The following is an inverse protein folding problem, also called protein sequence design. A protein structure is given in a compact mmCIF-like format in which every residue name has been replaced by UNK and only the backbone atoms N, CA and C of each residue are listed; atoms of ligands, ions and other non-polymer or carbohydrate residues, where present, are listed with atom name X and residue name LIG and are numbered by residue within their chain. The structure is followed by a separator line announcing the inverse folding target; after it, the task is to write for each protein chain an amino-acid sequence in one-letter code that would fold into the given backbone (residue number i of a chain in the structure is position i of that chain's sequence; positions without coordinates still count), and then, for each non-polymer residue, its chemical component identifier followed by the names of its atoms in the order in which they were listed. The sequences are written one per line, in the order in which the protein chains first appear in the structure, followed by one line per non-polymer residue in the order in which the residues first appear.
data_IF_037127003227
#
_entry.id   IF_037127003227
#
_cell.length_a   1.000
_cell.length_b   1.000
_cell.length_c   1.000
_cell.angle_alpha   90.00
_cell.angle_beta   90.00
_cell.angle_gamma   90.00
#
_symmetry.space_group_name_H-M   'P 1'
#
loop_
_entity.id
_entity.type
_entity.pdbx_description
1 polymer ?
#
# COMPACT_ATOMS: atom_id res chain seq x y z
N UNK A 1 22.53 100.64 -14.93
CA UNK A 1 22.27 99.77 -13.95
C UNK A 1 21.11 99.26 -14.23
N UNK A 2 21.31 97.65 -14.34
CA UNK A 2 20.24 96.64 -14.54
C UNK A 2 20.67 95.64 -13.16
N UNK A 3 19.68 95.72 -11.90
CA UNK A 3 20.15 94.84 -10.82
C UNK A 3 19.78 93.65 -10.80
N UNK A 4 20.53 92.50 -11.14
CA UNK A 4 20.43 90.87 -11.14
C UNK A 4 19.82 90.36 -9.94
N UNK A 5 18.71 89.72 -10.34
CA UNK A 5 17.30 89.32 -9.52
C UNK A 5 17.91 88.13 -9.51
N UNK A 6 18.53 87.93 -7.67
CA UNK A 6 19.56 86.50 -7.46
C UNK A 6 18.59 85.73 -6.97
N UNK A 7 17.40 86.30 -6.46
CA UNK A 7 15.95 85.65 -6.07
C UNK A 7 15.56 84.28 -6.36
N UNK A 8 15.04 84.82 -8.08
CA UNK A 8 14.65 83.82 -9.13
C UNK A 8 15.37 82.57 -9.61
N UNK A 9 16.90 82.90 -9.62
CA UNK A 9 17.34 81.73 -9.62
C UNK A 9 17.68 80.61 -8.27
N UNK A 10 17.68 80.75 -7.42
CA UNK A 10 17.45 80.48 -6.57
C UNK A 10 16.57 79.42 -5.75
N UNK A 11 15.15 80.08 -5.83
CA UNK A 11 14.04 79.23 -6.12
C UNK A 11 13.54 78.22 -6.92
N UNK A 12 13.93 78.34 -7.93
CA UNK A 12 14.31 77.59 -8.98
C UNK A 12 14.84 76.10 -8.99
N UNK A 13 15.74 76.47 -8.63
CA UNK A 13 16.49 75.09 -8.25
C UNK A 13 16.21 74.55 -6.80
N UNK A 14 15.70 75.35 -6.27
CA UNK A 14 15.10 74.49 -4.71
C UNK A 14 13.66 73.66 -4.90
N UNK A 15 12.51 74.28 -6.53
CA UNK A 15 11.96 73.06 -6.85
C UNK A 15 12.15 72.26 -7.42
N UNK A 16 13.16 72.35 -8.28
CA UNK A 16 13.67 71.14 -9.25
C UNK A 16 14.12 69.98 -8.20
N UNK A 17 15.01 70.53 -7.01
CA UNK A 17 15.63 69.65 -6.47
C UNK A 17 14.87 68.78 -5.56
N UNK A 18 13.42 69.53 -5.18
CA UNK A 18 12.36 68.71 -4.06
C UNK A 18 11.63 67.66 -5.07
N UNK A 19 11.36 68.04 -6.86
CA UNK A 19 10.55 66.89 -7.29
C UNK A 19 11.24 66.08 -8.06
N UNK A 20 12.73 65.98 -7.76
CA UNK A 20 13.65 64.48 -7.87
C UNK A 20 13.35 63.65 -6.97
N UNK A 21 13.00 63.87 -5.57
CA UNK A 21 13.26 63.10 -4.33
C UNK A 21 11.96 62.75 -3.73
N UNK A 22 10.68 62.83 -4.52
CA UNK A 22 9.61 62.13 -4.11
C UNK A 22 9.41 60.95 -5.20
N UNK A 23 9.81 60.61 -6.40
CA UNK A 23 9.40 59.57 -7.57
C UNK A 23 10.44 58.54 -7.55
N UNK A 24 11.65 58.36 -6.40
CA UNK A 24 12.00 57.02 -6.40
C UNK A 24 12.17 56.47 -5.77
N UNK A 25 11.18 56.60 -4.34
CA UNK A 25 10.86 55.72 -3.51
C UNK A 25 9.73 54.62 -3.69
N UNK A 26 8.71 54.65 -4.16
CA UNK A 26 8.21 53.61 -4.81
C UNK A 26 8.27 52.51 -5.45
N UNK A 27 8.98 52.82 -6.68
CA UNK A 27 9.61 51.74 -7.37
C UNK A 27 10.95 51.13 -6.69
N UNK A 28 11.57 51.58 -5.58
CA UNK A 28 12.59 50.41 -4.98
C UNK A 28 12.18 49.94 -3.81
N UNK A 29 10.76 50.55 -3.62
CA UNK A 29 10.07 49.53 -2.33
C UNK A 29 9.23 48.38 -3.06
N UNK A 30 9.04 48.14 -4.11
CA UNK A 30 8.29 47.54 -4.77
C UNK A 30 9.19 46.29 -5.34
N UNK A 31 10.17 46.22 -5.41
CA UNK A 31 10.86 45.38 -5.73
C UNK A 31 11.90 44.73 -4.09
N UNK A 32 11.42 45.34 -3.10
CA UNK A 32 11.91 44.80 -1.99
C UNK A 32 10.46 44.04 -0.71
N UNK A 33 9.54 44.20 -1.66
CA UNK A 33 8.33 43.69 -1.25
C UNK A 33 7.61 42.33 -1.81
N UNK A 34 8.45 42.42 -3.08
CA UNK A 34 7.99 41.13 -4.09
C UNK A 34 9.17 40.07 -3.33
N UNK A 35 8.92 40.04 -2.09
CA UNK A 35 9.52 38.75 -1.81
C UNK A 35 8.20 37.91 -2.10
N UNK A 36 8.76 37.02 -3.20
CA UNK A 36 7.75 35.80 -3.90
C UNK A 36 7.43 35.18 -2.33
N UNK A 37 5.96 34.72 -2.15
CA UNK A 37 5.47 33.88 -1.58
C UNK A 37 6.37 32.40 -1.49
N UNK A 38 6.51 32.53 0.67
CA UNK A 38 8.09 31.08 0.55
C UNK A 38 7.32 29.88 0.04
N UNK A 39 7.61 29.19 -1.10
CA UNK A 39 6.52 27.73 -1.73
C UNK A 39 7.15 26.99 -0.39
N UNK A 40 6.41 26.72 0.12
CA UNK A 40 6.77 25.31 0.94
C UNK A 40 6.33 23.99 0.14
N UNK A 41 7.81 23.67 -0.36
CA UNK A 41 8.01 22.62 -1.07
C UNK A 41 8.43 21.11 -0.25
N UNK A 42 7.42 20.98 0.36
CA UNK A 42 7.26 19.58 1.27
C UNK A 42 7.73 18.70 0.59
N UNK A 43 8.89 18.47 0.99
CA UNK A 43 9.92 17.08 0.51
C UNK A 43 9.39 15.59 1.23
N UNK A 44 9.18 14.74 1.28
CA UNK A 44 8.82 13.44 1.35
C UNK A 44 9.91 12.72 1.36
N UNK A 45 10.86 12.26 2.55
CA UNK A 45 11.58 11.78 2.09
C UNK A 45 11.95 10.35 2.39
N UNK A 46 10.88 9.77 2.57
CA UNK A 46 10.57 8.00 2.88
C UNK A 46 8.62 7.78 2.91
N UNK A 47 8.32 7.47 2.08
CA UNK A 47 7.09 7.18 2.02
C UNK A 47 6.61 5.83 2.73
N UNK A 48 5.68 5.85 3.78
CA UNK A 48 5.86 4.05 4.10
C UNK A 48 5.18 3.53 3.21
N UNK A 49 5.42 2.08 3.23
CA UNK A 49 4.55 1.24 2.74
C UNK A 49 3.55 0.43 3.25
N UNK A 50 2.21 0.42 1.98
CA UNK A 50 0.59 0.50 2.35
C UNK A 50 0.46 -0.81 1.97
N UNK A 51 -0.20 -1.86 2.33
CA UNK A 51 -0.87 -3.15 1.74
C UNK A 51 -1.76 -3.04 2.52
N UNK A 52 -3.10 -4.22 1.55
CA UNK A 52 -3.93 -4.81 1.99
C UNK A 52 -4.62 -5.76 1.50
N UNK A 53 -5.35 -6.73 2.49
CA UNK A 53 -5.55 -8.19 2.35
C UNK A 53 -6.46 -8.08 1.12
N UNK A 54 -6.60 -8.45 -0.11
CA UNK A 54 -7.86 -9.10 -0.76
C UNK A 54 -8.16 -10.61 -0.77
N UNK A 55 -9.51 -10.97 -0.55
CA UNK A 55 -9.69 -12.64 -0.45
C UNK A 55 -11.03 -12.49 -1.61
N UNK A 56 -10.91 -13.80 -1.48
CA UNK A 56 -11.92 -14.70 -2.43
C UNK A 56 -12.64 -15.48 -1.42
N UNK A 57 -13.50 -15.70 -1.06
CA UNK A 57 -14.34 -16.54 -0.46
C UNK A 57 -15.54 -16.62 -0.61
N UNK A 58 -16.40 -18.14 -0.28
CA UNK A 58 -17.11 -18.79 -0.88
C UNK A 58 -18.65 -17.74 -0.52
N UNK A 59 -19.20 -17.20 -1.46
CA UNK A 59 -20.70 -16.73 -0.85
C UNK A 59 -21.62 -17.49 -2.03
N UNK A 60 -22.77 -18.27 -1.28
CA UNK A 60 -22.97 -18.47 -0.26
C UNK A 60 -21.75 -19.13 0.28
N UNK A 61 -21.77 -19.64 1.84
CA UNK A 61 -21.02 -20.90 2.76
C UNK A 61 -20.96 -22.34 1.56
N UNK A 62 -20.06 -22.84 1.84
CA UNK A 62 -19.88 -24.07 0.88
C UNK A 62 -20.37 -25.40 1.12
N UNK A 63 -21.19 -25.91 0.31
CA UNK A 63 -21.64 -27.49 0.46
C UNK A 63 -21.10 -28.13 0.76
N UNK A 64 -20.95 -29.03 1.65
CA UNK A 64 -20.08 -30.20 2.29
C UNK A 64 -20.12 -31.05 1.41
N UNK A 65 -19.40 -32.07 0.96
CA UNK A 65 -19.85 -33.21 0.50
C UNK A 65 -19.17 -34.36 1.39
N UNK A 66 -20.38 -35.15 2.22
CA UNK A 66 -20.24 -35.92 3.22
C UNK A 66 -19.29 -34.86 4.49
N UNK A 67 -18.16 -35.79 4.89
CA UNK A 67 -17.36 -34.95 5.93
C UNK A 67 -16.14 -34.18 5.00
N UNK A 68 -16.11 -34.13 3.89
CA UNK A 68 -15.21 -32.83 3.09
C UNK A 68 -16.29 -31.38 3.12
N UNK A 69 -15.12 -30.51 3.14
CA UNK A 69 -15.53 -28.96 2.52
C UNK A 69 -14.26 -28.84 1.70
N UNK A 70 -14.55 -28.44 0.62
CA UNK A 70 -13.70 -27.50 -0.23
C UNK A 70 -14.43 -26.39 -1.17
N UNK A 71 -13.32 -25.38 -1.06
CA UNK A 71 -14.18 -24.19 -1.32
C UNK A 71 -12.80 -23.10 -2.12
N UNK A 72 -13.06 -22.01 -2.96
CA UNK A 72 -12.60 -21.26 -3.32
C UNK A 72 -11.85 -19.99 -1.91
N UNK A 73 -10.67 -20.36 -1.62
CA UNK A 73 -10.23 -18.92 -0.75
C UNK A 73 -9.14 -18.49 -1.41
N UNK A 74 -9.02 -17.51 -2.26
CA UNK A 74 -7.89 -16.71 -2.43
C UNK A 74 -7.18 -15.97 -1.85
N UNK A 75 -6.02 -16.12 -1.50
CA UNK A 75 -5.15 -14.76 -0.58
C UNK A 75 -4.46 -14.22 -1.15
N UNK A 76 -4.82 -12.80 -1.29
CA UNK A 76 -3.70 -11.97 -2.17
C UNK A 76 -3.17 -11.10 -1.39
N UNK A 77 -2.15 -10.21 -1.30
CA UNK A 77 -2.10 -8.87 -0.90
C UNK A 77 -1.83 -7.51 -1.94
N UNK A 78 -2.46 -6.83 -1.98
CA UNK A 78 -2.34 -5.35 -3.20
C UNK A 78 -2.16 -4.15 -2.39
N UNK A 79 -0.66 -3.71 -3.11
CA UNK A 79 -0.36 -2.83 -3.07
C UNK A 79 -1.12 -1.38 -3.16
N UNK A 80 -1.61 -0.58 -1.90
CA UNK A 80 -2.03 0.53 -1.95
C UNK A 80 -1.53 2.16 -1.37
N UNK A 81 -0.43 1.88 -1.64
CA UNK A 81 0.82 3.31 -1.47
C UNK A 81 0.94 3.67 -2.68
N UNK A 82 2.08 4.80 -2.65
CA UNK A 82 2.43 5.23 -3.74
C UNK A 82 4.24 5.14 -3.78
N UNK A 83 4.65 3.84 -3.13
CA UNK A 83 5.68 3.40 -3.57
C UNK A 83 5.64 1.64 -3.73
N UNK A 84 6.72 1.19 -4.19
CA UNK A 84 6.61 0.19 -4.68
C UNK A 84 6.98 -0.86 -3.18
N UNK A 85 6.48 -1.84 -3.03
CA UNK A 85 6.85 -2.80 -1.60
C UNK A 85 7.10 -4.55 -2.07
N UNK A 86 7.72 -5.04 -0.84
CA UNK A 86 7.28 -6.75 -0.45
C UNK A 86 6.57 -6.50 0.37
N UNK A 87 6.23 -7.99 0.28
CA UNK A 87 4.86 -8.17 1.30
C UNK A 87 5.16 -9.60 1.74
N UNK A 88 4.86 -9.95 3.25
CA UNK A 88 4.91 -11.33 3.78
C UNK A 88 3.55 -11.56 4.64
N UNK A 89 3.09 -12.73 4.33
CA UNK A 89 1.70 -13.44 4.63
C UNK A 89 2.54 -13.87 5.91
N UNK A 90 1.33 -14.18 6.98
CA UNK A 90 1.01 -15.24 8.09
C UNK A 90 -0.05 -15.39 8.18
N UNK A 91 -0.26 -16.57 7.82
CA UNK A 91 -1.86 -17.60 8.22
C UNK A 91 -1.93 -18.70 9.75
N UNK A 92 -3.10 -18.35 10.22
CA UNK A 92 -3.06 -18.45 11.81
C UNK A 92 -4.59 -19.55 11.92
N UNK A 93 -5.03 -20.62 12.42
CA UNK A 93 -5.92 -20.90 12.45
C UNK A 93 -6.41 -20.43 13.72
N UNK A 94 -7.56 -20.56 13.92
CA UNK A 94 -8.31 -20.34 15.42
C UNK A 94 -7.72 -21.65 16.50
N UNK A 95 -7.87 -22.72 15.79
CA UNK A 95 -8.05 -24.11 16.56
C UNK A 95 -6.94 -24.86 15.49
N UNK A 96 -6.06 -25.42 16.71
CA UNK A 96 -5.06 -26.81 15.66
C UNK A 96 -5.54 -28.02 15.28
N UNK A 97 -6.95 -28.32 15.73
CA UNK A 97 -7.32 -29.64 15.02
C UNK A 97 -7.78 -29.33 13.80
N UNK A 98 -8.28 -28.38 13.54
CA UNK A 98 -8.78 -27.81 12.38
C UNK A 98 -7.47 -27.71 11.43
N UNK A 99 -7.12 -27.22 12.00
CA UNK A 99 -5.28 -26.40 10.79
C UNK A 99 -5.10 -28.35 10.50
N UNK A 100 -5.07 -28.97 11.08
CA UNK A 100 -4.49 -30.50 10.94
C UNK A 100 -5.43 -31.42 9.88
N UNK A 101 -7.22 -30.97 9.85
CA UNK A 101 -7.84 -31.35 9.35
C UNK A 101 -7.52 -30.85 7.78
N UNK A 102 -7.12 -29.52 7.58
CA UNK A 102 -6.99 -28.59 6.51
C UNK A 102 -6.06 -28.55 5.53
N UNK A 103 -6.29 -28.61 4.19
CA UNK A 103 -5.45 -28.82 2.93
C UNK A 103 -5.55 -27.60 2.18
N UNK A 104 -4.81 -27.13 1.63
CA UNK A 104 -4.34 -25.46 0.72
C UNK A 104 -3.96 -26.66 -0.52
N UNK A 105 -4.36 -25.86 -1.74
CA UNK A 105 -3.64 -25.47 -3.16
C UNK A 105 -4.10 -24.13 -3.66
N UNK A 106 -3.21 -23.67 -4.14
CA UNK A 106 -3.05 -23.03 -5.44
C UNK A 106 -3.33 -23.23 -6.47
N UNK A 107 -3.29 -24.63 -7.13
CA UNK A 107 -3.66 -25.14 -8.36
C UNK A 107 -5.18 -25.89 -8.46
N UNK A 108 -5.76 -25.65 -7.72
CA UNK A 108 -6.75 -26.53 -7.25
C UNK A 108 -7.08 -28.07 -7.47
N UNK A 109 -6.13 -28.24 -8.11
CA UNK A 109 -5.94 -30.08 -8.24
C UNK A 109 -5.14 -30.82 -7.73
N UNK A 110 -3.79 -30.28 -6.32
CA UNK A 110 -3.18 -30.60 -5.83
C UNK A 110 -3.23 -29.73 -4.43
N UNK A 111 -3.55 -31.15 -3.42
CA UNK A 111 -4.17 -30.26 -1.98
C UNK A 111 -2.74 -30.82 -0.72
N UNK A 112 -2.16 -30.03 -0.59
CA UNK A 112 -0.95 -30.49 0.47
C UNK A 112 -1.87 -30.24 2.30
N UNK A 113 -1.45 -30.75 2.98
CA UNK A 113 -1.69 -30.55 4.63
C UNK A 113 -0.80 -28.93 4.62
N UNK A 114 -1.58 -28.37 5.89
CA UNK A 114 -0.84 -27.03 5.96
C UNK A 114 0.71 -27.18 6.45
N UNK A 115 1.19 -28.52 6.56
CA UNK A 115 2.35 -28.40 7.25
C UNK A 115 3.02 -28.83 6.10
N UNK A 116 2.78 -29.24 5.08
CA UNK A 116 3.40 -29.48 3.89
C UNK A 116 3.18 -28.14 2.99
N UNK A 117 2.54 -27.83 3.06
CA UNK A 117 2.04 -26.60 2.21
C UNK A 117 3.42 -25.65 1.79
N UNK A 118 4.68 -25.06 2.69
CA UNK A 118 5.43 -24.01 2.47
C UNK A 118 6.39 -24.88 1.58
N UNK A 119 6.65 -26.73 0.98
CA UNK A 119 7.01 -26.67 -0.41
C UNK A 119 6.70 -26.55 -1.40
N UNK A 120 5.25 -26.57 -1.50
CA UNK A 120 4.50 -26.29 -2.87
C UNK A 120 3.95 -25.47 -3.21
N UNK A 121 4.47 -24.50 -2.99
CA UNK A 121 4.01 -22.51 -2.96
C UNK A 121 3.94 -22.44 -4.27
N UNK A 122 2.90 -21.64 -4.45
CA UNK A 122 2.41 -20.70 -5.99
C UNK A 122 4.48 -20.12 -6.35
N UNK A 123 4.35 -19.99 -7.58
CA UNK A 123 5.75 -18.87 -7.57
C UNK A 123 5.39 -17.57 -7.58
N UNK A 124 6.50 -17.18 -6.97
CA UNK A 124 6.74 -15.78 -6.26
C UNK A 124 6.76 -16.17 -4.60
N UNK A 125 6.43 -17.23 -4.04
CA UNK A 125 6.41 -17.47 -2.63
C UNK A 125 7.29 -18.59 -2.38
N UNK A 126 7.99 -17.85 -0.69
CA UNK A 126 8.80 -18.58 -0.33
C UNK A 126 8.32 -18.66 1.12
N UNK A 127 9.00 -19.82 2.06
CA UNK A 127 8.22 -19.50 3.34
C UNK A 127 9.73 -19.61 4.42
N UNK A 128 9.62 -18.99 5.52
CA UNK A 128 10.87 -18.91 6.25
C UNK A 128 10.60 -19.75 7.51
N UNK A 129 10.85 -20.56 8.05
CA UNK A 129 10.45 -21.65 9.25
C UNK A 129 11.20 -20.75 10.43
N UNK A 130 12.00 -19.66 9.96
CA UNK A 130 12.35 -19.17 11.86
C UNK A 130 11.44 -17.77 12.30
N UNK A 131 10.83 -17.56 11.35
CA UNK A 131 9.31 -16.54 12.06
C UNK A 131 8.18 -17.02 11.69
N UNK A 132 7.95 -18.22 10.99
CA UNK A 132 6.57 -18.45 10.17
C UNK A 132 6.13 -17.53 8.85
N UNK A 133 6.72 -17.02 8.44
CA UNK A 133 5.38 -16.15 7.42
C UNK A 133 6.01 -16.43 6.35
N UNK A 134 5.58 -16.66 5.25
CA UNK A 134 5.27 -16.56 3.74
C UNK A 134 5.94 -15.13 2.88
N UNK A 135 6.56 -15.11 2.29
CA UNK A 135 7.60 -14.06 1.40
C UNK A 135 6.92 -14.13 0.16
N UNK A 136 6.51 -12.90 -0.20
CA UNK A 136 6.69 -12.82 -1.88
C UNK A 136 7.82 -12.40 -1.83
N UNK A 137 8.29 -12.91 -3.18
CA UNK A 137 9.91 -12.25 -3.58
C UNK A 137 9.86 -11.47 -4.83
N UNK A 138 8.59 -11.11 -5.40
CA UNK A 138 8.25 -10.40 -6.42
C UNK A 138 8.27 -8.92 -5.65
N UNK A 139 8.49 -7.84 -6.22
CA UNK A 139 8.06 -6.46 -6.33
C UNK A 139 6.50 -6.32 -6.49
N UNK A 140 5.99 -5.92 -5.37
CA UNK A 140 4.31 -5.42 -5.75
C UNK A 140 4.25 -4.15 -6.13
N UNK A 141 3.99 -3.38 -7.17
CA UNK A 141 4.17 -2.34 -8.12
C UNK A 141 3.22 -1.39 -7.48
N UNK A 142 3.03 0.02 -7.62
CA UNK A 142 2.24 1.06 -7.13
C UNK A 142 1.25 0.81 -8.21
N UNK A 143 0.02 1.44 -8.43
CA UNK A 143 -1.19 1.71 -9.42
C UNK A 143 -2.22 2.40 -8.77
N UNK A 144 -3.33 2.60 -9.47
CA UNK A 144 -4.43 3.23 -9.26
C UNK A 144 -5.31 2.38 -8.37
N UNK A 145 -5.45 2.14 -7.02
CA UNK A 145 -5.67 1.43 -5.37
C UNK A 145 -7.53 2.23 -5.94
N UNK A 146 -7.33 3.48 -6.42
CA UNK A 146 -8.92 4.18 -6.03
C UNK A 146 -10.06 3.59 -7.46
N UNK A 147 -8.81 3.32 -8.10
CA UNK A 147 -9.45 2.46 -9.49
C UNK A 147 -10.26 0.98 -8.84
N UNK A 148 -8.89 0.47 -8.41
CA UNK A 148 -9.38 -1.21 -7.82
C UNK A 148 -10.31 -1.46 -6.60
N UNK A 149 -10.32 -0.54 -5.71
CA UNK A 149 -11.02 -0.28 -4.83
C UNK A 149 -12.28 -0.28 -4.97
N UNK A 150 -12.82 0.59 -5.83
CA UNK A 150 -14.58 0.50 -6.48
C UNK A 150 -14.68 -0.78 -7.25
N UNK A 151 -13.47 -2.17 -7.89
CA UNK A 151 -14.16 -3.08 -8.18
C UNK A 151 -14.49 -3.99 -7.27
N UNK A 152 -13.98 -4.01 -6.12
CA UNK A 152 -14.05 -4.81 -4.67
C UNK A 152 -15.32 -4.52 -3.71
N UNK A 153 -15.28 -5.51 -2.56
CA UNK A 153 -16.23 -5.30 -1.56
C UNK A 153 -15.40 -5.21 -0.46
N UNK A 154 -15.67 -3.90 0.41
CA UNK A 154 -15.11 -3.37 1.79
C UNK A 154 -16.03 -4.28 3.00
N UNK A 155 -15.63 -4.66 3.76
CA UNK A 155 -16.30 -5.33 5.19
C UNK A 155 -15.47 -4.88 6.09
N UNK A 156 -16.88 -3.86 6.57
CA UNK A 156 -16.58 -3.14 7.61
C UNK A 156 -16.17 -4.07 9.19
N UNK A 157 -16.83 -5.83 9.29
CA UNK A 157 -16.66 -6.31 10.47
C UNK A 157 -15.02 -6.83 10.22
N UNK A 158 -14.45 -7.45 9.31
CA UNK A 158 -13.05 -7.84 9.66
C UNK A 158 -12.36 -6.90 9.03
N UNK A 159 -12.36 -5.73 8.45
CA UNK A 159 -11.78 -4.59 7.90
C UNK A 159 -10.66 -5.03 6.47
N UNK A 160 -11.59 -6.39 5.89
CA UNK A 160 -10.84 -6.64 4.82
C UNK A 160 -11.48 -6.23 3.36
N UNK A 161 -11.05 -6.37 2.17
CA UNK A 161 -11.44 -6.27 1.34
C UNK A 161 -11.91 -7.68 0.32
N UNK A 162 -12.98 -8.11 -0.56
CA UNK A 162 -13.33 -9.28 -0.83
C UNK A 162 -13.61 -9.15 -2.70
N UNK A 163 -13.21 -9.74 -3.71
CA UNK A 163 -13.69 -10.57 -4.36
C UNK A 163 -15.42 -10.14 -4.60
N UNK A 164 -15.99 -9.61 -5.39
CA UNK A 164 -17.07 -9.55 -5.46
C UNK A 164 -17.67 -11.14 -6.30
N UNK A 165 -18.87 -11.50 -5.65
CA UNK A 165 -19.16 -12.90 -5.78
C UNK A 165 -18.86 -13.16 -7.67
N UNK A 166 -18.67 -14.08 -7.97
CA UNK A 166 -18.76 -14.77 -9.55
C UNK A 166 -17.39 -13.89 -10.20
N UNK A 167 -16.49 -12.65 -9.38
CA UNK A 167 -15.57 -12.24 -10.10
C UNK A 167 -14.19 -12.69 -10.04
N UNK A 168 -13.67 -13.01 -11.03
CA UNK A 168 -12.15 -13.51 -11.26
C UNK A 168 -11.22 -12.58 -10.35
N UNK A 169 -10.21 -13.21 -9.77
CA UNK A 169 -9.47 -12.62 -9.26
C UNK A 169 -8.34 -11.65 -10.01
N UNK A 170 -7.63 -10.82 -9.86
CA UNK A 170 -6.83 -9.75 -10.50
C UNK A 170 -5.28 -11.08 -10.43
N UNK A 171 -4.71 -10.52 -11.68
CA UNK A 171 -3.46 -11.12 -11.91
C UNK A 171 -2.40 -9.77 -12.66
N UNK A 172 -2.31 -8.10 -12.19
CA UNK A 172 -1.92 -7.57 -12.16
C UNK A 172 -0.46 -7.33 -11.44
N UNK A 173 0.47 -6.50 -11.34
CA UNK A 173 1.94 -6.18 -10.86
C UNK A 173 1.06 -5.77 -9.33
N UNK A 174 0.41 -4.96 -9.43
CA UNK A 174 -0.01 -4.34 -7.88
C UNK A 174 -0.20 -5.17 -7.34
N UNK A 175 -0.93 -6.55 -7.28
CA UNK A 175 -0.91 -7.49 -6.05
C UNK A 175 -0.20 -8.64 -6.18
N UNK A 176 -0.31 -9.52 -5.24
CA UNK A 176 0.66 -10.65 -5.17
C UNK A 176 -0.27 -11.65 -6.11
N UNK A 177 0.52 -13.27 -6.67
CA UNK A 177 -0.03 -14.15 -7.02
C UNK A 177 -0.81 -14.52 -5.67
N UNK A 178 -2.09 -15.23 -5.76
CA UNK A 178 -2.36 -15.79 -4.44
C UNK A 178 -1.59 -16.71 -3.75
N UNK A 179 -1.35 -16.64 -2.07
CA UNK A 179 -0.57 -17.41 -1.58
C UNK A 179 -1.37 -18.54 -1.75
N UNK A 180 -2.93 -18.72 -1.70
CA UNK A 180 -3.69 -19.80 -1.52
C UNK A 180 -4.94 -19.74 -2.19
N UNK A 181 -5.47 -20.59 -3.03
CA UNK A 181 -6.66 -20.38 -3.79
C UNK A 181 -7.66 -21.29 -3.51
N UNK A 182 -7.30 -22.38 -2.84
CA UNK A 182 -8.47 -23.23 -2.61
C UNK A 182 -8.57 -24.40 -1.27
N UNK A 183 -9.19 -24.25 0.06
CA UNK A 183 -8.80 -24.77 0.97
C UNK A 183 -10.04 -26.14 0.54
N UNK A 184 -9.36 -26.84 1.21
CA UNK A 184 -10.18 -28.87 1.35
C UNK A 184 -10.01 -28.88 3.00
N UNK A 185 -11.21 -29.33 4.00
CA UNK A 185 -11.19 -29.49 5.30
C UNK A 185 -11.95 -31.05 5.21
N UNK A 186 -10.80 -31.97 6.26
CA UNK A 186 -11.56 -33.49 6.16
C UNK A 186 -11.81 -33.64 7.46
N UNK A 187 -13.06 -33.46 8.00
CA UNK A 187 -13.71 -33.86 9.37
C UNK A 187 -13.86 -35.66 9.77
N UNK A 188 -13.77 -35.55 10.95
CA UNK A 188 -13.55 -37.21 11.14
C UNK A 188 -14.98 -37.69 10.69
N UNK A 189 -16.13 -37.16 11.10
CA UNK A 189 -17.33 -37.32 10.44
C UNK A 189 -18.35 -35.60 10.40
N UNK A 190 -19.02 -36.07 9.39
CA UNK A 190 -20.20 -34.80 9.55
C UNK A 190 -20.67 -34.14 10.81
N UNK A 191 -20.99 -35.15 12.05
CA UNK A 191 -21.08 -34.76 13.66
C UNK A 191 -20.02 -33.27 14.20
N UNK A 192 -19.14 -33.26 13.52
CA UNK A 192 -17.73 -32.86 13.72
C UNK A 192 -17.58 -31.43 12.67
N UNK A 193 -18.62 -30.82 12.13
CA UNK A 193 -18.34 -30.03 11.22
C UNK A 193 -18.89 -29.05 11.79
N UNK A 194 -18.25 -27.48 11.47
CA UNK A 194 -18.08 -26.59 12.41
C UNK A 194 -17.75 -25.47 12.05
N UNK A 195 -18.09 -24.05 12.01
CA UNK A 195 -17.25 -22.85 11.22
C UNK A 195 -15.88 -22.52 12.56
N UNK A 196 -15.03 -22.11 11.54
CA UNK A 196 -13.92 -22.07 11.83
C UNK A 196 -12.83 -20.62 11.17
N UNK A 197 -11.85 -19.78 11.83
CA UNK A 197 -11.11 -18.89 11.30
C UNK A 197 -10.00 -19.31 10.69
N UNK A 198 -9.44 -19.07 9.43
CA UNK A 198 -8.38 -19.12 9.18
C UNK A 198 -8.02 -17.45 8.95
N UNK A 199 -7.13 -17.05 10.10
CA UNK A 199 -6.51 -15.50 9.85
C UNK A 199 -5.33 -15.16 8.98
N UNK A 200 -5.74 -14.20 8.23
CA UNK A 200 -4.58 -14.02 7.46
C UNK A 200 -3.59 -12.33 7.96
N UNK A 201 -2.75 -12.30 7.93
CA UNK A 201 -2.19 -11.26 8.35
C UNK A 201 -0.80 -10.80 7.21
N UNK A 202 -0.98 -9.11 7.24
CA UNK A 202 0.08 -9.23 5.78
C UNK A 202 0.83 -7.71 6.84
N UNK A 203 1.98 -8.06 6.14
CA UNK A 203 3.20 -6.33 6.22
C UNK A 203 4.22 -6.58 5.15
N UNK A 204 4.00 -4.95 5.06
CA UNK A 204 5.12 -4.63 3.81
C UNK A 204 6.28 -3.99 4.60
N UNK A 205 6.91 -3.69 3.66
CA UNK A 205 8.62 -2.96 3.41
C UNK A 205 8.35 -2.46 2.22
N UNK A 206 8.98 -0.80 1.94
CA UNK A 206 9.49 -0.26 0.76
C UNK A 206 10.61 -1.72 0.21
N UNK A 207 10.20 -1.24 -1.25
CA UNK A 207 11.22 -2.18 -2.35
C UNK A 207 12.89 -1.84 -1.88
N UNK A 208 13.38 -0.17 -1.76
CA UNK A 208 14.21 0.31 -1.85
C UNK A 208 15.09 0.47 -0.55
N UNK A 209 14.38 -0.63 0.58
CA UNK A 209 15.79 -1.20 1.58
C UNK A 209 16.45 -1.94 1.17
N UNK A 210 16.62 -2.53 -0.02
CA UNK A 210 17.27 -3.92 -0.51
C UNK A 210 17.10 -3.80 -1.76
N UNK A 211 18.26 -4.78 -3.04
CA UNK A 211 18.42 -5.06 -3.85
C UNK A 211 17.11 -6.30 -4.28
N UNK A 212 17.07 -7.26 -3.25
CA UNK A 212 16.21 -8.00 -3.33
C UNK A 212 15.19 -8.17 -2.24
N UNK A 213 14.15 -8.81 -2.16
CA UNK A 213 12.91 -9.05 -0.96
C UNK A 213 13.62 -9.66 0.32
N UNK A 214 14.75 -10.24 0.26
CA UNK A 214 15.36 -10.93 1.49
C UNK A 214 16.59 -9.49 2.00
N UNK A 215 16.97 -8.62 1.20
CA UNK A 215 18.09 -7.90 2.06
C UNK A 215 17.24 -6.57 2.32
N UNK A 216 16.05 -6.46 1.52
CA UNK A 216 14.67 -5.16 2.42
C UNK A 216 13.94 -5.75 3.47
N UNK A 217 13.93 -7.07 3.35
CA UNK A 217 13.31 -7.16 4.89
C UNK A 217 14.63 -7.59 5.99
N UNK A 218 15.72 -7.65 5.71
CA UNK A 218 16.62 -7.90 6.94
C UNK A 218 16.85 -6.73 7.46
N UNK A 219 16.86 -5.57 6.36
CA UNK A 219 16.84 -3.82 6.75
C UNK A 219 15.96 -3.56 7.05
N UNK A 220 14.43 -3.65 6.91
CA UNK A 220 13.77 -3.30 7.85
C UNK A 220 13.33 -3.93 9.00
N UNK A 221 13.77 -5.17 9.23
CA UNK A 221 13.53 -5.74 10.88
C UNK A 221 15.08 -5.02 11.51
N UNK A 222 15.95 -4.86 10.84
CA UNK A 222 17.06 -4.58 11.81
C UNK A 222 17.38 -2.85 12.57
N UNK A 223 15.96 -1.89 11.78
CA UNK A 223 15.33 -0.64 12.56
C UNK A 223 15.04 -0.91 13.82
#
# INVERSE_FOLDING_TARGET
MKKTNFKGKLMAGILAALAFSVGTIPAAMAYMTDIAETMDNPFTIALDSTSEIVEKYPDPDPDPDGNITSYEKSVQVINTGYIDEYVRVRLDFTEDDIRNKTAFSWDGTNFYTVEDYKNHLPEGWVYDDSDGYYYYTKIVETGDWEAVKKTLRYDEATGQYFYKNGQQIMETAMITTPLVRYVRTTFDSPQDMRSYGLNVYSESCPFYFGNDYSGAWDNYLAG
#
